data_IF_655960493757
#
_entry.id   IF_655960493757
#
_cell.length_a   1.000
_cell.length_b   1.000
_cell.length_c   1.000
_cell.angle_alpha   90.00
_cell.angle_beta   90.00
_cell.angle_gamma   90.00
#
_symmetry.space_group_name_H-M   'P 1'
#
loop_
_entity.id
_entity.type
_entity.pdbx_description
1 polymer ?
#
# COMPACT_ATOMS: atom_id res chain seq x y z
N UNK A 1 22.87 19.17 5.85
CA UNK A 1 22.75 17.41 5.70
C UNK A 1 21.08 17.06 5.18
N UNK A 2 21.00 17.29 3.86
CA UNK A 2 19.98 16.85 2.83
C UNK A 2 19.14 16.01 3.28
N UNK A 3 17.75 16.36 3.53
CA UNK A 3 16.80 15.04 4.18
C UNK A 3 15.56 14.70 3.15
N UNK A 4 15.35 13.96 2.20
CA UNK A 4 14.41 13.84 1.01
C UNK A 4 13.50 12.96 1.64
N UNK A 5 12.18 13.01 0.79
CA UNK A 5 11.50 11.82 0.95
C UNK A 5 10.88 11.94 -0.07
N UNK A 6 10.96 10.60 -0.60
CA UNK A 6 10.04 10.28 -1.77
C UNK A 6 8.72 8.87 -1.72
N UNK A 7 7.43 9.80 -1.92
CA UNK A 7 6.25 8.66 -1.61
C UNK A 7 5.55 9.71 -0.64
N UNK A 8 5.74 11.00 -0.50
CA UNK A 8 5.52 12.30 0.55
C UNK A 8 3.99 12.04 0.43
N UNK A 9 3.04 12.13 -0.59
CA UNK A 9 1.55 11.84 -1.09
C UNK A 9 1.24 10.76 -0.56
N UNK A 10 1.48 9.64 -0.29
CA UNK A 10 1.18 8.35 0.38
C UNK A 10 1.03 8.36 1.73
N UNK A 11 -0.18 6.88 2.07
CA UNK A 11 0.31 7.23 3.76
C UNK A 11 1.33 7.83 4.82
N UNK A 12 1.66 6.95 4.03
CA UNK A 12 2.91 6.91 5.15
C UNK A 12 3.78 8.05 4.92
N UNK A 13 4.38 8.21 4.06
CA UNK A 13 4.65 10.05 3.96
C UNK A 13 4.42 11.22 4.52
N UNK A 14 2.85 11.14 3.86
CA UNK A 14 2.18 12.58 4.26
C UNK A 14 1.86 12.68 6.16
N UNK A 15 1.81 11.60 6.70
CA UNK A 15 2.16 11.32 7.86
C UNK A 15 3.58 11.52 8.53
N UNK A 16 4.62 11.43 8.00
CA UNK A 16 5.91 12.14 8.74
C UNK A 16 6.12 13.28 7.85
N UNK A 17 5.58 13.74 6.88
CA UNK A 17 5.89 15.11 6.59
C UNK A 17 5.41 16.05 7.79
N UNK A 18 3.60 15.40 8.41
CA UNK A 18 3.37 16.34 9.51
C UNK A 18 4.02 16.78 10.77
N UNK A 19 4.74 15.90 11.27
CA UNK A 19 6.13 15.36 12.00
C UNK A 19 7.15 15.98 12.08
N UNK A 20 7.77 16.01 10.46
CA UNK A 20 9.26 16.20 9.93
C UNK A 20 9.20 17.15 8.92
N UNK A 21 9.66 18.02 9.08
CA UNK A 21 10.20 19.56 7.63
C UNK A 21 11.38 18.73 6.66
N UNK A 22 11.49 18.65 5.83
CA UNK A 22 12.03 17.67 4.42
C UNK A 22 12.79 18.88 3.75
N UNK A 23 14.05 19.05 3.32
CA UNK A 23 14.30 20.26 2.14
C UNK A 23 13.41 19.67 0.71
N UNK A 24 13.47 18.36 0.78
CA UNK A 24 12.62 17.96 -0.37
C UNK A 24 12.04 16.80 -0.37
N UNK A 25 10.77 16.98 -1.24
CA UNK A 25 9.31 15.87 -1.33
C UNK A 25 9.28 16.03 -2.74
N UNK A 26 9.00 14.30 -3.18
CA UNK A 26 8.78 13.81 -4.12
C UNK A 26 7.87 12.75 -4.26
N UNK A 27 7.39 12.54 -5.82
CA UNK A 27 6.18 11.10 -5.57
C UNK A 27 6.37 11.13 -7.38
N UNK A 28 5.89 10.57 -7.95
CA UNK A 28 5.62 10.04 -9.26
C UNK A 28 5.88 10.54 -10.30
N UNK A 29 5.03 12.05 -10.18
CA UNK A 29 5.19 12.97 -10.57
C UNK A 29 6.33 14.09 -10.85
N UNK A 30 7.10 14.27 -10.22
CA UNK A 30 7.88 14.69 -9.89
C UNK A 30 10.03 14.23 -9.57
N UNK A 31 9.77 12.71 -9.56
CA UNK A 31 10.88 11.91 -8.61
C UNK A 31 11.76 12.36 -9.89
N UNK A 32 12.06 12.48 -10.83
CA UNK A 32 13.03 13.06 -11.68
C UNK A 32 13.75 13.91 -10.92
N UNK A 33 13.18 15.44 -10.47
CA UNK A 33 13.76 15.98 -10.06
C UNK A 33 14.42 15.63 -9.04
N UNK A 34 14.91 14.30 -8.49
CA UNK A 34 15.51 13.97 -7.45
C UNK A 34 16.74 13.28 -7.76
N UNK A 35 16.56 12.98 -8.90
CA UNK A 35 17.55 12.02 -9.88
C UNK A 35 18.62 12.68 -9.63
N UNK A 36 20.08 12.13 -9.21
CA UNK A 36 21.69 13.22 -9.33
C UNK A 36 21.61 14.09 -7.83
N UNK A 37 20.67 14.23 -6.93
CA UNK A 37 20.73 15.05 -6.23
C UNK A 37 21.39 14.72 -4.92
N UNK A 38 22.17 13.03 -4.79
CA UNK A 38 22.59 12.66 -3.57
C UNK A 38 22.01 13.08 -2.40
N UNK A 39 21.11 13.10 -1.65
CA UNK A 39 21.10 13.38 -0.50
C UNK A 39 21.66 12.95 0.75
N UNK A 40 21.74 13.41 1.91
CA UNK A 40 22.36 12.40 2.80
C UNK A 40 21.93 11.78 3.48
N UNK A 41 20.22 11.81 3.17
CA UNK A 41 19.39 11.04 3.95
C UNK A 41 17.99 11.04 3.00
N UNK A 42 17.46 10.08 2.57
CA UNK A 42 16.67 9.64 1.70
C UNK A 42 15.92 8.70 2.31
N UNK A 43 14.36 8.65 2.22
CA UNK A 43 13.22 8.20 3.19
C UNK A 43 12.36 7.99 1.69
N UNK A 44 12.73 6.72 2.27
CA UNK A 44 12.15 6.16 0.53
C UNK A 44 10.41 5.52 0.93
N UNK A 45 9.30 5.79 1.00
CA UNK A 45 8.24 5.04 1.01
C UNK A 45 7.19 5.14 -0.05
N UNK A 46 8.14 5.16 -1.09
CA UNK A 46 7.39 5.70 -2.74
C UNK A 46 6.47 4.34 -3.63
N UNK A 47 6.93 3.01 -2.55
CA UNK A 47 6.25 1.63 -3.23
C UNK A 47 4.82 1.96 -2.95
N UNK A 48 3.91 1.30 -3.62
CA UNK A 48 2.60 1.20 -3.40
C UNK A 48 2.19 0.27 -2.75
N UNK A 49 1.49 0.41 -1.85
CA UNK A 49 1.11 -0.87 -0.48
C UNK A 49 -0.06 -1.03 -0.39
N UNK A 50 -0.53 -1.70 -2.03
CA UNK A 50 -1.73 -2.61 -2.32
C UNK A 50 -1.68 -4.23 -2.55
N UNK A 51 -1.31 -4.37 -1.25
CA UNK A 51 -1.23 -6.37 -1.41
C UNK A 51 -2.46 -6.88 -2.00
N UNK A 52 -3.38 -6.83 -2.27
CA UNK A 52 -4.82 -7.14 -2.70
C UNK A 52 -4.10 -7.53 -4.31
N UNK A 53 -3.64 -6.30 -4.51
CA UNK A 53 -3.29 -6.32 -6.61
C UNK A 53 -1.95 -6.79 -6.59
N UNK A 54 -0.98 -6.98 -5.55
CA UNK A 54 0.31 -7.43 -5.89
C UNK A 54 0.33 -9.03 -5.33
N UNK A 55 -1.02 -9.63 -4.44
CA UNK A 55 -1.49 -11.04 -4.73
C UNK A 55 -1.47 -11.44 -6.00
N UNK A 56 -2.38 -10.77 -7.04
CA UNK A 56 -3.11 -11.53 -7.88
C UNK A 56 -2.48 -11.16 -8.91
N UNK A 57 -1.46 -9.96 -9.24
CA UNK A 57 -0.90 -9.37 -10.21
C UNK A 57 1.09 -9.24 -9.95
N UNK A 58 1.23 -10.88 -9.38
CA UNK A 58 2.77 -10.39 -9.12
C UNK A 58 3.82 -9.65 -9.72
N UNK A 59 3.33 -9.79 -11.11
CA UNK A 59 4.92 -9.39 -11.95
C UNK A 59 4.50 -8.12 -12.55
N UNK A 60 3.24 -7.80 -11.95
CA UNK A 60 3.11 -6.03 -12.20
C UNK A 60 3.69 -5.43 -10.61
N UNK A 61 3.64 -6.01 -10.19
CA UNK A 61 3.64 -5.62 -8.36
C UNK A 61 5.48 -5.50 -8.76
N UNK A 62 6.13 -6.65 -9.18
CA UNK A 62 7.43 -6.36 -9.03
C UNK A 62 8.29 -5.64 -10.10
N UNK A 63 7.77 -5.26 -11.39
CA UNK A 63 7.85 -4.06 -11.87
C UNK A 63 7.76 -2.70 -11.25
N UNK A 64 7.10 -2.82 -10.35
CA UNK A 64 6.69 -1.46 -9.36
C UNK A 64 8.37 -0.92 -8.24
N UNK A 65 8.72 -2.33 -8.13
CA UNK A 65 9.96 -3.08 -7.05
C UNK A 65 11.26 -2.20 -8.13
N UNK A 66 11.22 -2.95 -9.30
CA UNK A 66 12.63 -2.94 -10.08
C UNK A 66 12.70 -0.89 -10.86
N UNK A 67 11.41 0.02 -10.83
CA UNK A 67 10.89 1.32 -10.97
C UNK A 67 11.76 1.47 -9.82
N UNK A 68 11.53 1.07 -8.55
CA UNK A 68 11.82 1.48 -7.19
C UNK A 68 13.02 1.61 -7.08
N UNK A 69 13.85 0.42 -7.56
CA UNK A 69 15.83 0.02 -7.18
C UNK A 69 15.88 1.06 -8.46
N UNK A 70 15.36 1.37 -9.26
CA UNK A 70 15.82 2.49 -10.16
C UNK A 70 15.94 3.70 -9.86
N UNK A 71 14.80 4.09 -9.34
CA UNK A 71 14.76 5.69 -8.60
C UNK A 71 15.98 5.78 -7.70
N UNK A 72 15.81 4.64 -7.09
CA UNK A 72 17.02 4.95 -5.85
C UNK A 72 18.47 5.05 -6.31
N UNK A 73 18.22 4.53 -6.94
CA UNK A 73 19.77 3.84 -7.94
C UNK A 73 20.00 5.49 -8.80
N UNK A 74 19.14 5.75 -8.92
CA UNK A 74 19.24 7.44 -9.93
C UNK A 74 19.50 8.56 -8.74
N UNK A 75 18.73 8.78 -8.02
CA UNK A 75 19.08 9.54 -6.76
C UNK A 75 20.22 9.56 -6.05
N UNK A 76 20.77 8.08 -5.89
CA UNK A 76 22.13 7.93 -5.35
C UNK A 76 21.96 9.09 -3.56
N UNK A 77 21.26 8.43 -3.12
CA UNK A 77 21.89 9.00 -1.97
C UNK A 77 22.65 8.64 -0.99
N UNK A 78 23.23 9.17 -0.01
CA UNK A 78 24.28 9.12 1.19
C UNK A 78 23.78 7.53 1.90
N UNK A 79 22.76 7.35 2.66
CA UNK A 79 22.02 6.70 2.98
C UNK A 79 20.71 6.75 2.64
N UNK A 80 19.55 5.78 3.00
CA UNK A 80 18.65 5.54 3.31
C UNK A 80 17.87 4.50 4.23
N UNK A 81 16.62 5.62 4.17
CA UNK A 81 15.12 4.82 5.31
C UNK A 81 14.65 4.00 4.57
N UNK A 82 14.03 3.25 4.08
CA UNK A 82 13.57 2.03 3.35
C UNK A 82 12.36 1.92 4.20
N UNK A 83 11.32 2.34 3.89
CA UNK A 83 9.18 1.71 4.67
C UNK A 83 9.34 0.56 3.72
N UNK A 84 9.58 -0.66 4.64
CA UNK A 84 9.35 -1.82 3.64
C UNK A 84 7.76 -2.33 5.13
N UNK A 85 7.34 -3.79 5.21
CA UNK A 85 6.42 -4.24 5.41
C UNK A 85 6.47 -5.38 6.33
N UNK A 86 5.91 -5.69 7.36
CA UNK A 86 5.82 -6.77 8.08
C UNK A 86 5.61 -8.35 7.02
N UNK A 87 4.55 -8.06 5.71
CA UNK A 87 4.42 -9.01 5.08
C UNK A 87 5.44 -9.48 4.42
N UNK A 88 6.85 -9.33 4.35
CA UNK A 88 8.13 -10.07 4.18
C UNK A 88 7.94 -11.42 5.15
N UNK A 89 7.84 -11.23 6.29
CA UNK A 89 7.86 -12.83 7.06
C UNK A 89 6.66 -13.81 6.62
N UNK A 90 7.26 -14.98 6.64
CA UNK A 90 6.11 -16.15 6.60
C UNK A 90 5.01 -16.58 7.23
N UNK A 91 5.27 -15.73 8.85
CA UNK A 91 4.35 -15.71 9.76
C UNK A 91 4.60 -13.96 10.34
N UNK A 92 3.73 -13.47 10.33
CA UNK A 92 3.58 -12.56 11.33
C UNK A 92 3.30 -11.97 12.84
N UNK A 93 3.52 -13.39 13.30
CA UNK A 93 3.34 -13.40 14.55
C UNK A 93 4.58 -14.00 15.17
N UNK A 94 5.01 -13.25 16.42
CA UNK A 94 6.36 -14.30 17.41
C UNK A 94 7.56 -14.15 16.30
N UNK A 95 7.84 -13.34 15.96
CA UNK A 95 8.83 -12.44 14.77
C UNK A 95 9.53 -11.56 15.07
N UNK A 96 11.02 -10.92 15.31
CA UNK A 96 11.62 -10.17 15.12
C UNK A 96 12.67 -9.59 13.73
N UNK A 97 13.73 -8.95 13.87
CA UNK A 97 14.46 -8.53 12.92
C UNK A 97 15.31 -9.50 12.70
N UNK A 98 15.27 -10.59 13.61
CA UNK A 98 16.74 -11.34 13.35
C UNK A 98 15.96 -12.71 12.37
N UNK A 99 14.82 -13.06 12.59
CA UNK A 99 14.00 -14.27 12.03
C UNK A 99 14.31 -13.99 10.76
N UNK A 100 14.78 -15.38 10.14
CA UNK A 100 14.98 -15.60 8.50
C UNK A 100 13.93 -15.54 7.65
N UNK A 101 13.96 -14.90 6.90
CA UNK A 101 12.67 -14.72 6.19
C UNK A 101 13.20 -15.26 4.58
N UNK A 102 11.82 -16.44 4.54
CA UNK A 102 11.97 -17.22 3.17
C UNK A 102 11.09 -17.06 1.94
N UNK A 103 12.05 -16.07 1.11
CA UNK A 103 10.76 -15.87 0.22
C UNK A 103 10.13 -16.50 -0.61
N UNK A 104 10.27 -18.01 -0.57
CA UNK A 104 9.52 -18.69 -1.45
C UNK A 104 8.13 -19.69 -0.74
N UNK A 105 8.11 -18.79 0.61
CA UNK A 105 6.95 -19.42 1.54
C UNK A 105 6.23 -18.30 1.70
N UNK A 106 6.54 -17.04 0.81
CA UNK A 106 5.72 -15.69 1.00
C UNK A 106 4.95 -15.58 0.07
N UNK A 107 3.67 -14.36 0.14
CA UNK A 107 3.16 -14.24 -0.63
C UNK A 107 3.86 -13.34 -1.53
N UNK A 108 3.04 -13.31 -3.12
CA UNK A 108 3.79 -11.65 -3.74
C UNK A 108 4.25 -10.87 -3.55
N UNK A 109 2.99 -10.01 -2.41
CA UNK A 109 3.58 -9.56 -2.02
C UNK A 109 4.71 -8.98 -1.19
N UNK A 110 4.84 -9.90 -0.26
CA UNK A 110 6.37 -9.81 1.01
C UNK A 110 7.39 -10.37 0.18
N UNK A 111 7.22 -11.39 -0.61
CA UNK A 111 8.52 -11.58 -1.85
C UNK A 111 9.19 -10.45 -2.21
N UNK A 112 8.27 -9.53 -3.24
CA UNK A 112 8.69 -8.56 -3.78
C UNK A 112 8.99 -7.89 -3.05
N UNK A 113 8.66 -7.09 -2.01
CA UNK A 113 8.99 -6.05 -0.78
C UNK A 113 10.66 -6.80 -0.13
N UNK A 114 10.59 -7.81 -0.18
CA UNK A 114 12.01 -8.70 -0.38
C UNK A 114 13.13 -8.48 -0.89
N UNK A 115 12.86 -8.50 -1.77
CA UNK A 115 13.93 -8.50 -3.36
C UNK A 115 14.08 -6.62 -3.13
N UNK A 116 13.40 -5.60 -2.71
CA UNK A 116 13.79 -4.33 -2.50
C UNK A 116 14.51 -4.29 -1.41
N UNK A 117 14.33 -4.82 -0.21
CA UNK A 117 14.85 -5.12 1.59
C UNK A 117 16.71 -5.27 0.90
N UNK A 118 16.68 -6.81 0.05
CA UNK A 118 17.46 -7.26 -0.21
C UNK A 118 18.73 -6.69 -0.74
N UNK A 119 18.14 -5.94 -2.01
CA UNK A 119 18.99 -5.04 -2.84
C UNK A 119 19.20 -3.74 -2.60
N UNK A 120 18.51 -2.80 -1.29
CA UNK A 120 18.68 -1.82 -0.32
C UNK A 120 20.10 -2.19 0.74
N UNK A 121 19.70 -3.77 1.62
CA UNK A 121 21.01 -3.88 2.38
C UNK A 121 22.24 -4.06 1.78
N UNK A 122 22.31 -4.58 0.13
CA UNK A 122 23.86 -4.91 -0.35
C UNK A 122 24.32 -3.62 -0.61
N UNK A 123 23.23 -2.65 -1.45
CA UNK A 123 23.75 -1.35 -1.62
C UNK A 123 24.03 0.12 -1.04
N UNK A 124 23.53 -0.21 0.23
CA UNK A 124 23.70 0.52 1.34
C UNK A 124 23.84 0.18 2.72
N UNK A 125 24.85 -0.72 3.30
CA UNK A 125 25.07 -0.98 4.19
C UNK A 125 24.52 -0.27 5.57
N UNK A 126 24.78 0.71 5.45
CA UNK A 126 24.14 2.01 6.52
C UNK A 126 22.87 2.19 6.66
N UNK A 127 21.91 1.44 5.85
CA UNK A 127 20.71 1.50 5.47
C UNK A 127 20.16 1.00 6.85
N UNK A 128 18.76 1.93 7.15
CA UNK A 128 17.37 1.47 8.23
C UNK A 128 16.33 0.86 7.22
N UNK A 129 16.08 -0.36 8.08
CA UNK A 129 14.38 -0.47 6.43
C UNK A 129 13.61 -1.11 8.29
N UNK A 130 12.54 -0.35 7.99
CA UNK A 130 11.18 -0.05 8.58
C UNK A 130 10.15 -0.96 8.08
N UNK A 131 10.07 -2.11 8.40
CA UNK A 131 8.64 -2.92 8.78
C UNK A 131 7.80 -2.51 9.34
N UNK A 132 6.59 -2.13 8.34
CA UNK A 132 5.38 -1.33 8.72
C UNK A 132 4.39 -2.33 9.54
N UNK A 133 3.82 -2.81 10.47
CA UNK A 133 2.75 -3.86 10.30
C UNK A 133 1.33 -2.81 10.15
N UNK A 134 -0.06 -3.31 9.95
CA UNK A 134 -1.25 -2.35 10.26
C UNK A 134 -0.56 -0.83 11.16
N UNK A 135 -0.74 -0.16 10.15
CA UNK A 135 -0.82 1.77 10.87
C UNK A 135 -1.99 2.22 10.63
N UNK A 136 -2.34 3.32 11.56
CA UNK A 136 -3.36 3.98 11.69
C UNK A 136 -2.69 5.66 11.78
N UNK A 137 -3.62 6.17 11.24
CA UNK A 137 -3.04 7.93 10.92
C UNK A 137 -3.72 8.66 10.37
N UNK A 138 -3.27 10.01 10.04
CA UNK A 138 -4.20 10.76 9.44
C UNK A 138 -4.30 10.40 7.97
N UNK A 139 -5.37 10.81 7.46
CA UNK A 139 -5.46 10.43 5.84
C UNK A 139 -5.68 8.96 5.85
N UNK A 140 -6.13 7.92 6.54
CA UNK A 140 -6.08 6.41 6.33
C UNK A 140 -7.22 6.60 5.48
N UNK A 141 -6.81 5.64 4.28
CA UNK A 141 -7.77 5.19 2.81
C UNK A 141 -8.11 3.84 2.91
N UNK A 142 -7.47 2.93 3.18
CA UNK A 142 -7.80 1.65 3.52
C UNK A 142 -7.45 0.56 4.94
N UNK A 143 -7.64 -0.42 5.07
CA UNK A 143 -7.50 -1.18 6.42
C UNK A 143 -8.17 -1.38 7.06
N UNK A 144 -8.47 -2.07 7.96
CA UNK A 144 -10.06 -2.57 8.61
C UNK A 144 -10.38 -1.96 9.28
N UNK A 145 -10.18 -0.87 10.08
CA UNK A 145 -10.05 0.94 10.88
C UNK A 145 -11.23 1.38 9.89
N UNK A 146 -10.49 1.89 8.54
CA UNK A 146 -10.87 2.33 7.75
C UNK A 146 -12.53 1.57 7.08
N UNK A 147 -12.49 0.00 7.03
CA UNK A 147 -13.57 -0.78 5.93
C UNK A 147 -14.48 -0.35 7.07
N UNK A 148 -14.15 -0.45 8.64
CA UNK A 148 -15.51 -0.51 9.80
C UNK A 148 -16.23 0.40 9.58
N UNK A 149 -15.39 1.98 9.12
CA UNK A 149 -15.35 3.31 9.22
C UNK A 149 -17.04 3.60 7.88
N UNK A 150 -16.02 2.90 6.71
CA UNK A 150 -16.97 3.18 5.57
C UNK A 150 -17.69 2.44 5.02
N UNK A 151 -17.53 1.05 5.50
CA UNK A 151 -18.87 -0.10 4.95
C UNK A 151 -18.53 -0.40 3.32
N UNK A 152 -18.31 0.48 2.49
CA UNK A 152 -18.30 0.18 0.77
C UNK A 152 -16.97 0.31 0.57
N UNK A 153 -16.80 -1.36 -0.19
CA UNK A 153 -15.79 -1.78 -0.78
C UNK A 153 -15.29 -0.96 -1.78
N UNK A 154 -13.83 -0.65 -1.53
CA UNK A 154 -13.46 0.49 -2.31
C UNK A 154 -12.65 -0.28 -3.87
N UNK A 155 -12.86 -2.29 -3.67
CA UNK A 155 -12.56 -2.67 -4.73
C UNK A 155 -13.33 -3.81 -4.61
N UNK A 156 -14.83 -4.44 -5.80
CA UNK A 156 -15.32 -5.82 -5.83
C UNK A 156 -14.14 -6.80 -7.11
N UNK A 157 -14.30 -7.86 -6.78
CA UNK A 157 -14.46 -8.64 -7.99
C UNK A 157 -15.18 -9.08 -8.66
N UNK A 158 -14.96 -9.05 -10.30
CA UNK A 158 -15.95 -9.11 -10.95
C UNK A 158 -17.32 -10.22 -10.49
N UNK A 159 -17.15 -11.23 -9.59
CA UNK A 159 -18.34 -12.49 -9.74
C UNK A 159 -18.77 -11.57 -8.66
N UNK A 160 -18.53 -11.34 -7.66
CA UNK A 160 -19.15 -10.33 -6.49
C UNK A 160 -19.77 -9.22 -6.40
N UNK A 161 -19.33 -8.23 -7.87
CA UNK A 161 -20.23 -7.26 -8.37
C UNK A 161 -21.51 -7.58 -9.08
N UNK A 162 -21.25 -8.77 -9.72
CA UNK A 162 -21.96 -9.07 -10.29
C UNK A 162 -23.64 -9.95 -9.19
N UNK A 163 -23.38 -9.99 -8.83
CA UNK A 163 -23.59 -10.85 -7.39
C UNK A 163 -25.03 -9.13 -6.95
N UNK A 164 -24.00 -8.46 -6.61
CA UNK A 164 -24.74 -7.35 -6.18
C UNK A 164 -25.16 -6.35 -6.99
N UNK A 165 -24.86 -6.45 -8.02
CA UNK A 165 -25.29 -5.29 -8.96
C UNK A 165 -26.93 -5.63 -9.30
N UNK A 166 -27.03 -7.28 -9.15
CA UNK A 166 -28.58 -7.74 -9.53
C UNK A 166 -29.55 -6.79 -8.39
N UNK A 167 -28.68 -6.45 -7.27
CA UNK A 167 -29.44 -6.44 -6.21
C UNK A 167 -29.81 -5.33 -6.10
N UNK A 168 -29.17 -3.95 -6.28
CA UNK A 168 -28.81 -3.12 -6.09
C UNK A 168 -28.33 -2.30 -7.53
N UNK A 169 -29.42 -1.23 -8.00
CA UNK A 169 -29.10 -0.41 -9.11
C UNK A 169 -27.42 0.77 -8.46
N UNK A 170 -28.08 0.99 -7.58
CA UNK A 170 -26.50 2.11 -7.15
C UNK A 170 -25.77 1.48 -7.02
N UNK A 171 -25.43 0.01 -6.70
CA UNK A 171 -23.89 -0.32 -6.69
C UNK A 171 -23.28 -0.58 -7.97
N UNK A 172 -24.76 -1.08 -8.72
CA UNK A 172 -24.16 -1.36 -10.66
C UNK A 172 -24.16 0.08 -11.06
N UNK A 173 -24.22 1.33 -10.32
CA UNK A 173 -23.90 2.31 -11.34
C UNK A 173 -22.39 3.02 -10.72
N UNK A 174 -22.16 2.44 -9.19
CA UNK A 174 -20.95 2.99 -8.32
C UNK A 174 -19.71 2.49 -8.68
N UNK A 175 -19.47 1.29 -9.60
CA UNK A 175 -18.46 0.64 -9.14
C UNK A 175 -17.84 0.73 -10.80
N UNK A 176 -16.79 1.18 -11.15
CA UNK A 176 -15.95 0.71 -12.95
C UNK A 176 -15.23 -0.19 -12.70
N UNK A 177 -14.87 -0.97 -14.51
CA UNK A 177 -14.20 -2.02 -14.42
C UNK A 177 -12.62 -1.44 -14.38
N UNK A 178 -11.89 -1.91 -14.24
CA UNK A 178 -10.47 -1.94 -13.93
C UNK A 178 -9.18 -2.39 -15.37
N UNK A 179 -10.33 -3.34 -15.80
CA UNK A 179 -9.38 -4.04 -16.88
C UNK A 179 -8.40 -4.98 -16.53
N UNK A 180 -8.42 -5.70 -14.85
CA UNK A 180 -7.79 -6.36 -13.97
C UNK A 180 -9.14 -7.13 -13.49
N UNK A 181 -10.09 -7.45 -14.02
CA UNK A 181 -11.24 -8.71 -13.40
C UNK A 181 -11.56 -7.10 -11.76
N UNK A 182 -11.17 -6.36 -11.22
CA UNK A 182 -11.64 -6.09 -10.48
C UNK A 182 -12.64 -4.84 -10.77
N UNK A 183 -13.60 -4.27 -10.12
CA UNK A 183 -14.29 -3.23 -10.15
C UNK A 183 -13.90 -1.85 -9.21
N UNK A 184 -13.78 -0.79 -9.48
CA UNK A 184 -13.60 0.30 -8.08
C UNK A 184 -14.71 0.85 -8.01
N UNK A 185 -15.11 1.34 -6.56
CA UNK A 185 -15.80 2.50 -6.55
C UNK A 185 -15.57 3.83 -6.74
N UNK A 186 -16.36 4.53 -7.87
CA UNK A 186 -15.99 5.60 -8.87
C UNK A 186 -16.62 7.04 -8.01
N UNK A 187 -17.15 6.89 -7.25
CA UNK A 187 -18.38 7.62 -6.65
C UNK A 187 -17.07 8.62 -5.40
N UNK A 188 -17.99 9.91 -5.83
CA UNK A 188 -17.21 11.24 -4.98
C UNK A 188 -18.00 12.06 -3.82
N UNK A 189 -19.71 11.59 -5.03
CA UNK A 189 -20.24 12.26 -4.31
C UNK A 189 -20.85 12.13 -3.01
N UNK A 190 -20.67 12.99 -1.55
CA UNK A 190 -21.17 12.53 -0.67
C UNK A 190 -22.54 11.91 -0.34
N UNK A 191 -23.42 12.49 -0.84
CA UNK A 191 -25.10 11.95 -0.83
C UNK A 191 -25.04 10.58 -1.60
N UNK A 192 -24.83 10.99 -2.61
CA UNK A 192 -24.50 9.16 -3.32
C UNK A 192 -24.16 8.04 -2.54
N UNK A 193 -21.81 8.55 -1.74
CA UNK A 193 -22.18 7.53 -0.92
C UNK A 193 -22.37 7.09 0.55
N UNK A 194 -23.62 7.96 0.72
CA UNK A 194 -24.66 7.95 1.84
C UNK A 194 -25.19 7.01 1.78
N UNK A 195 -26.18 6.96 0.74
CA UNK A 195 -26.75 6.19 0.29
C UNK A 195 -26.26 4.52 -0.65
N UNK A 196 -25.23 4.49 -0.32
CA UNK A 196 -24.42 3.33 -1.05
C UNK A 196 -24.00 2.67 0.24
N UNK A 197 -23.68 3.39 1.34
CA UNK A 197 -23.18 2.68 2.42
C UNK A 197 -24.45 2.38 3.54
N UNK A 198 -25.53 2.55 2.79
CA UNK A 198 -27.30 2.31 3.24
C UNK A 198 -27.50 1.28 2.46
N UNK A 199 -27.13 0.97 0.99
CA UNK A 199 -27.27 -0.28 0.40
C UNK A 199 -26.70 -1.13 0.84
N UNK A 200 -25.21 -1.22 0.71
CA UNK A 200 -24.30 -2.29 1.72
C UNK A 200 -24.58 -2.66 3.11
N UNK A 201 -25.24 -1.86 4.02
CA UNK A 201 -26.01 -2.15 4.83
C UNK A 201 -26.88 -2.95 4.91
N UNK A 202 -27.68 -2.50 4.11
CA UNK A 202 -29.22 -3.49 3.70
C UNK A 202 -28.90 -4.63 3.14
N UNK A 203 -27.87 -5.33 2.66
CA UNK A 203 -27.48 -6.19 1.99
C UNK A 203 -26.32 -7.45 3.30
N UNK A 204 -26.29 -6.46 3.92
CA UNK A 204 -25.44 -7.03 5.27
C UNK A 204 -24.08 -7.09 5.21
N UNK A 205 -23.48 -5.95 4.74
CA UNK A 205 -22.31 -5.50 4.77
C UNK A 205 -21.83 -4.92 6.27
N UNK A 206 -21.16 -5.29 7.26
CA UNK A 206 -20.84 -5.14 8.43
C UNK A 206 -19.28 -5.15 8.34
N UNK A 207 -18.55 -4.47 9.41
CA UNK A 207 -17.12 -4.45 9.53
C UNK A 207 -16.68 -5.72 9.38
N UNK A 208 -17.27 -6.42 9.81
CA UNK A 208 -16.88 -8.09 9.75
C UNK A 208 -16.79 -9.21 8.80
N UNK A 209 -17.77 -8.51 8.10
CA UNK A 209 -17.77 -9.31 6.80
C UNK A 209 -16.77 -8.60 5.56
N UNK A 210 -16.13 -7.62 5.55
CA UNK A 210 -14.46 -7.73 5.33
C UNK A 210 -13.15 -8.19 5.97
N UNK A 211 -13.83 -9.00 6.81
CA UNK A 211 -12.22 -8.54 7.96
C UNK A 211 -12.06 -10.90 7.67
N UNK A 212 -13.03 -11.24 7.15
CA UNK A 212 -12.97 -12.59 6.85
C UNK A 212 -12.30 -13.41 5.81
N UNK A 213 -12.20 -13.13 4.70
CA UNK A 213 -11.65 -13.48 3.51
C UNK A 213 -10.13 -12.70 3.22
N UNK A 214 -9.37 -11.83 4.01
CA UNK A 214 -8.12 -11.07 3.93
C UNK A 214 -6.77 -10.75 4.99
N UNK A 215 -7.33 -11.60 5.91
CA UNK A 215 -6.30 -12.11 7.30
C UNK A 215 -6.10 -10.45 7.66
N UNK A 216 -7.32 -10.00 8.14
CA UNK A 216 -7.06 -8.91 9.19
C UNK A 216 -5.95 -9.07 10.05
N UNK A 217 -5.64 -10.13 10.69
CA UNK A 217 -4.98 -11.11 11.41
C UNK A 217 -3.43 -10.55 10.82
N UNK A 218 -3.31 -10.12 9.80
CA UNK A 218 -1.42 -9.83 9.23
C UNK A 218 -1.29 -8.71 9.78
N UNK A 219 -1.92 -7.67 10.69
CA UNK A 219 -1.45 -6.34 11.51
C UNK A 219 -1.46 -6.27 13.03
N UNK A 220 -1.47 -7.73 13.35
CA UNK A 220 -0.85 -7.88 14.83
C UNK A 220 0.75 -8.82 14.60
#
# INVERSE_FOLDING_TARGET
MAKVIVGYTGFVGSNLCVSHQFDACYNSRNIENAFGTHPDLLIYSGVRAEMFLANNFANEDLATIEEAIENIRRIAPKRIVLISTIAVYNKTYGVDESTPINKELSAPYGCNRRILEEWVEHNYPDSLIVRLPGIYGINLKKNFLFDMIHIIPTMLKEDKYEELSKKSKLIASSYSMQGNGFLKCSVKDKIILSKLKREFKNLGFTALSFTDSRGIYQYY
#
